data_IF_711437168674
#
_entry.id   IF_711437168674
#
_cell.length_a   1.000
_cell.length_b   1.000
_cell.length_c   1.000
_cell.angle_alpha   90.00
_cell.angle_beta   90.00
_cell.angle_gamma   90.00
#
_symmetry.space_group_name_H-M   'P 1'
#
loop_
_entity.id
_entity.type
_entity.pdbx_description
1 polymer ?
#
# COMPACT_ATOMS: atom_id res chain seq x y z
N UNK A 1 6.81 10.59 -21.43
CA UNK A 1 6.03 10.51 -20.08
C UNK A 1 6.29 9.33 -19.25
N UNK A 2 6.28 9.12 -18.03
CA UNK A 2 5.23 8.11 -17.26
C UNK A 2 4.22 8.51 -16.43
N UNK A 3 3.24 7.97 -16.42
CA UNK A 3 2.06 8.54 -15.26
C UNK A 3 2.22 7.37 -14.79
N UNK A 4 2.20 7.76 -13.42
CA UNK A 4 1.55 6.80 -11.93
C UNK A 4 0.64 6.94 -11.65
N UNK A 5 -0.43 6.11 -11.34
CA UNK A 5 -1.62 6.43 -10.22
C UNK A 5 -1.88 5.53 -8.88
N UNK A 6 -2.34 6.08 -8.18
CA UNK A 6 -2.99 5.43 -6.83
C UNK A 6 -4.12 4.87 -7.00
N UNK A 7 -4.53 4.05 -6.41
CA UNK A 7 -5.12 3.10 -6.90
C UNK A 7 -6.89 3.45 -6.56
N UNK A 8 -6.46 3.67 -5.02
CA UNK A 8 -7.82 3.89 -4.40
C UNK A 8 -9.15 4.38 -4.97
N UNK A 9 -8.69 5.88 -5.36
CA UNK A 9 -10.07 6.63 -6.01
C UNK A 9 -10.60 5.67 -7.49
N UNK A 10 -9.53 5.44 -8.34
CA UNK A 10 -10.14 5.01 -9.49
C UNK A 10 -11.10 3.55 -9.26
N UNK A 11 -10.13 2.69 -8.41
CA UNK A 11 -10.90 1.45 -8.33
C UNK A 11 -12.28 1.54 -7.59
N UNK A 12 -12.23 2.74 -6.39
CA UNK A 12 -13.18 2.51 -6.28
C UNK A 12 -14.67 3.39 -6.99
N UNK A 13 -14.18 3.97 -7.78
CA UNK A 13 -15.25 4.27 -8.85
C UNK A 13 -15.53 4.02 -10.52
N UNK A 14 -14.68 2.36 -10.97
CA UNK A 14 -14.85 1.58 -11.89
C UNK A 14 -16.03 0.17 -11.10
N UNK A 15 -16.52 -0.05 -12.37
CA UNK A 15 -17.29 -1.17 -12.52
C UNK A 15 -16.65 -2.06 -12.83
N UNK A 16 -16.74 -3.68 -12.49
CA UNK A 16 -16.38 -4.61 -12.72
C UNK A 16 -15.18 -5.05 -11.90
N UNK A 17 -14.20 -6.02 -12.39
CA UNK A 17 -13.44 -6.96 -11.58
C UNK A 17 -11.96 -6.33 -11.54
N UNK A 18 -11.24 -6.62 -10.45
CA UNK A 18 -10.01 -5.64 -10.54
C UNK A 18 -8.99 -5.64 -12.12
N UNK A 19 -8.81 -7.01 -12.11
CA UNK A 19 -8.11 -7.15 -13.17
C UNK A 19 -8.39 -6.35 -14.51
N UNK A 20 -10.06 -6.62 -14.69
CA UNK A 20 -10.45 -5.97 -16.00
C UNK A 20 -10.31 -4.10 -15.57
N UNK A 21 -10.19 -3.44 -14.35
CA UNK A 21 -10.30 -2.22 -14.02
C UNK A 21 -8.77 -1.64 -14.80
N UNK A 22 -8.19 -2.45 -14.74
CA UNK A 22 -6.05 -2.60 -14.36
C UNK A 22 -6.29 -2.56 -16.09
N UNK A 23 -6.80 -3.12 -16.78
CA UNK A 23 -6.13 -3.37 -17.90
C UNK A 23 -6.89 -2.02 -18.95
N UNK A 24 -8.18 -1.06 -18.48
CA UNK A 24 -8.49 -0.20 -19.26
C UNK A 24 -7.61 0.91 -18.38
N UNK A 25 -6.77 0.97 -17.08
CA UNK A 25 -6.01 1.95 -16.78
C UNK A 25 -5.05 1.95 -17.75
N UNK A 26 -4.58 0.62 -18.29
CA UNK A 26 -3.71 0.45 -19.17
C UNK A 26 -3.07 0.85 -20.61
N UNK A 27 -4.79 0.51 -20.68
CA UNK A 27 -5.47 0.91 -22.39
C UNK A 27 -5.17 2.18 -22.46
N UNK A 28 -5.59 3.06 -21.17
CA UNK A 28 -5.68 4.36 -20.96
C UNK A 28 -4.12 5.01 -20.78
N UNK A 29 -2.72 4.23 -21.27
CA UNK A 29 -1.32 4.76 -20.83
C UNK A 29 -0.82 4.91 -20.00
N UNK A 30 -1.87 4.55 -18.52
CA UNK A 30 -0.87 4.36 -17.33
C UNK A 30 0.10 3.13 -16.81
N UNK A 31 1.38 3.65 -16.64
CA UNK A 31 2.71 2.33 -16.55
C UNK A 31 2.74 2.27 -15.18
N UNK A 32 2.31 3.09 -14.16
CA UNK A 32 3.07 3.06 -13.05
C UNK A 32 1.64 2.87 -11.99
N UNK A 33 1.69 2.06 -11.62
CA UNK A 33 0.53 1.51 -10.04
C UNK A 33 0.84 1.89 -8.35
N UNK A 34 -0.08 2.67 -7.70
CA UNK A 34 0.41 2.24 -6.73
C UNK A 34 -0.92 1.85 -6.04
N UNK A 35 -1.12 0.38 -5.98
CA UNK A 35 -2.03 -0.26 -5.38
C UNK A 35 -2.21 -0.29 -3.80
N UNK A 36 -3.50 -0.24 -3.33
CA UNK A 36 -3.88 -0.72 -1.54
C UNK A 36 -3.67 -2.14 -1.86
N UNK A 37 -3.13 -2.31 -0.08
CA UNK A 37 -3.02 -4.01 0.33
C UNK A 37 -3.40 -3.94 1.32
N UNK A 38 -4.02 -5.18 2.14
CA UNK A 38 -3.88 -5.47 3.91
C UNK A 38 -3.04 -6.86 3.69
N UNK A 39 -2.38 -7.02 5.03
CA UNK A 39 -1.50 -8.01 5.74
C UNK A 39 -2.65 -8.65 6.39
N UNK A 40 -3.87 -8.32 7.00
CA UNK A 40 -4.95 -8.85 7.80
C UNK A 40 -5.84 -8.64 7.10
N UNK A 41 -7.17 -8.94 7.99
CA UNK A 41 -8.61 -8.73 7.11
C UNK A 41 -8.77 -7.74 6.59
N UNK A 42 -9.64 -7.62 5.34
CA UNK A 42 -9.72 -6.70 4.34
C UNK A 42 -10.90 -6.06 4.94
N UNK A 43 -10.82 -4.40 5.23
CA UNK A 43 -11.00 -3.05 5.79
C UNK A 43 -11.22 -1.97 4.63
N UNK A 44 -12.58 -2.12 4.07
CA UNK A 44 -12.69 -1.34 3.00
C UNK A 44 -13.75 -1.89 1.57
N UNK A 45 -13.79 -0.89 1.06
CA UNK A 45 -14.31 -1.43 -0.17
C UNK A 45 -14.00 -2.67 -1.37
N UNK A 46 -14.45 -3.21 -1.57
CA UNK A 46 -14.28 -4.76 -1.98
C UNK A 46 -13.30 -4.25 -3.88
N UNK A 47 -12.57 -4.88 -4.02
CA UNK A 47 -11.58 -5.06 -5.00
C UNK A 47 -10.77 -3.78 -4.85
N UNK A 48 -10.65 -3.08 -4.03
CA UNK A 48 -9.93 -1.31 -3.85
C UNK A 48 -8.76 -1.66 -2.86
N UNK A 49 -8.93 -2.53 -1.88
CA UNK A 49 -7.76 -2.84 -0.83
C UNK A 49 -7.49 -4.30 -1.13
N UNK A 50 -6.27 -4.96 -1.60
CA UNK A 50 -6.36 -6.06 -2.32
C UNK A 50 -5.40 -6.97 -1.13
N UNK A 51 -6.03 -8.22 -0.82
CA UNK A 51 -4.83 -9.25 0.02
C UNK A 51 -3.86 -9.07 -0.57
N UNK A 52 -2.31 -9.46 0.21
CA UNK A 52 -1.07 -9.52 0.24
C UNK A 52 -1.01 -10.91 -0.71
N UNK A 53 -2.15 -11.99 -0.19
CA UNK A 53 -1.73 -13.05 -0.81
C UNK A 53 -2.67 -13.23 -2.31
N UNK A 54 -3.49 -12.54 -2.49
CA UNK A 54 -4.08 -12.12 -4.00
C UNK A 54 -3.35 -11.20 -5.14
N UNK A 55 -2.50 -10.29 -4.30
CA UNK A 55 -1.16 -9.72 -5.06
C UNK A 55 0.12 -10.30 -5.57
N UNK A 56 0.23 -11.17 -4.63
CA UNK A 56 1.07 -12.04 -4.71
C UNK A 56 1.04 -13.28 -5.62
N UNK A 57 -0.46 -13.62 -5.91
CA UNK A 57 -0.69 -14.66 -7.05
C UNK A 57 -0.81 -13.69 -8.63
N UNK A 58 -1.03 -12.45 -8.58
CA UNK A 58 -1.02 -12.01 -9.73
C UNK A 58 -0.19 -10.97 -10.36
N UNK A 59 0.82 -10.63 -9.44
CA UNK A 59 2.06 -9.82 -9.86
C UNK A 59 2.28 -10.09 -11.73
N UNK A 60 2.38 -10.93 -11.76
CA UNK A 60 3.14 -11.67 -13.19
C UNK A 60 1.94 -10.85 -14.43
N UNK A 61 0.44 -11.36 -13.86
CA UNK A 61 -0.67 -10.70 -15.33
C UNK A 61 -0.67 -9.25 -14.87
N UNK A 62 -0.56 -8.36 -13.89
CA UNK A 62 -0.01 -6.91 -13.93
C UNK A 62 0.64 -6.55 -14.43
N UNK A 63 2.04 -7.18 -14.46
CA UNK A 63 2.93 -7.26 -15.07
C UNK A 63 3.12 -6.97 -16.87
N UNK A 64 2.14 -8.05 -17.27
CA UNK A 64 2.00 -8.81 -18.53
C UNK A 64 0.82 -7.68 -18.94
N UNK A 65 0.10 -6.57 -18.22
CA UNK A 65 -0.83 -5.77 -18.75
C UNK A 65 0.27 -4.13 -19.50
N UNK A 66 1.65 -4.47 -18.88
CA UNK A 66 2.84 -3.12 -19.05
C UNK A 66 2.29 -2.21 -17.54
N UNK A 67 2.11 -2.68 -16.71
CA UNK A 67 1.75 -2.02 -15.27
C UNK A 67 2.55 -2.67 -14.27
N UNK A 68 3.24 -1.44 -13.83
CA UNK A 68 4.43 -1.46 -12.51
C UNK A 68 4.30 -0.98 -11.31
N UNK A 69 4.27 -2.12 -9.99
CA UNK A 69 3.88 -1.60 -9.31
C UNK A 69 4.95 -0.96 -8.47
N UNK A 70 4.98 0.53 -8.05
CA UNK A 70 6.06 1.36 -7.64
C UNK A 70 5.72 1.36 -6.64
N UNK A 71 5.01 1.56 -5.88
CA UNK A 71 4.86 1.54 -4.58
C UNK A 71 3.34 0.64 -4.04
N UNK A 72 3.35 0.30 -2.64
CA UNK A 72 2.08 -0.30 -2.31
C UNK A 72 1.90 0.61 -0.95
N UNK A 73 0.44 1.41 -0.82
CA UNK A 73 -0.15 1.73 0.41
C UNK A 73 -0.44 0.59 1.40
N UNK A 74 -0.05 -0.03 2.27
CA UNK A 74 -0.26 -0.71 3.19
C UNK A 74 -0.96 -0.77 4.60
N UNK A 75 -2.04 -1.81 4.18
CA UNK A 75 -3.11 -1.74 5.91
C UNK A 75 -2.54 -2.53 6.72
N UNK A 76 -2.26 -2.58 7.89
CA UNK A 76 -1.39 -3.63 8.48
C UNK A 76 -1.87 -3.27 10.01
N UNK A 77 -2.49 -3.95 10.82
CA UNK A 77 -2.27 -3.59 12.26
C UNK A 77 -1.11 -3.52 13.05
N UNK A 78 0.02 -4.40 12.76
CA UNK A 78 1.16 -4.81 13.17
C UNK A 78 2.57 -4.90 11.92
N UNK A 79 3.10 -3.82 11.07
CA UNK A 79 3.81 -4.06 10.14
C UNK A 79 4.74 -5.11 10.57
N UNK A 80 5.94 -5.20 11.88
CA UNK A 80 6.36 -5.96 12.26
C UNK A 80 6.01 -7.29 12.12
N UNK A 81 5.05 -7.96 12.42
CA UNK A 81 4.93 -9.41 12.47
C UNK A 81 4.15 -9.65 10.56
N UNK A 82 3.87 -8.39 9.82
CA UNK A 82 3.71 -8.82 8.50
C UNK A 82 4.99 -8.80 7.36
N UNK A 83 5.77 -9.07 8.37
CA UNK A 83 7.23 -8.56 7.86
C UNK A 83 7.90 -9.77 6.55
N UNK A 84 7.36 -10.62 6.62
CA UNK A 84 7.86 -11.56 5.68
C UNK A 84 6.59 -11.99 4.30
N UNK A 85 5.93 -11.43 4.69
CA UNK A 85 4.30 -10.90 3.41
C UNK A 85 5.25 -9.87 2.81
N UNK A 86 5.64 -8.72 3.31
CA UNK A 86 5.96 -7.47 2.99
C UNK A 86 7.17 -7.59 2.11
N UNK A 87 8.42 -8.61 2.67
CA UNK A 87 9.68 -9.04 1.86
C UNK A 87 9.10 -9.28 0.42
N UNK A 88 8.42 -10.60 0.66
CA UNK A 88 7.80 -11.46 -0.68
C UNK A 88 7.22 -10.73 -1.23
N UNK A 89 7.01 -9.81 -0.99
CA UNK A 89 6.18 -8.64 -2.48
C UNK A 89 7.23 -7.94 -2.98
N UNK A 90 8.11 -7.10 -1.76
CA UNK A 90 9.22 -6.01 -2.44
C UNK A 90 9.94 -7.27 -3.25
N UNK A 91 10.46 -8.51 -3.37
CA UNK A 91 11.06 -9.03 -4.06
C UNK A 91 10.22 -9.17 -5.52
N UNK A 92 8.98 -9.77 -5.41
CA UNK A 92 8.53 -10.34 -6.49
C UNK A 92 7.92 -9.50 -7.72
N UNK A 93 8.01 -8.03 -6.97
CA UNK A 93 7.48 -7.02 -7.21
C UNK A 93 8.54 -5.75 -7.80
N UNK A 94 9.91 -5.95 -7.31
CA UNK A 94 10.71 -4.89 -7.51
C UNK A 94 10.81 -4.18 -6.47
N UNK A 95 9.51 -2.98 -5.91
CA UNK A 95 9.40 -2.29 -5.41
C UNK A 95 10.40 -1.74 -4.66
N UNK A 96 10.63 -0.42 -4.14
CA UNK A 96 11.52 -0.12 -3.26
C UNK A 96 10.88 0.88 -2.50
N UNK A 97 9.91 1.02 -1.90
CA UNK A 97 8.90 1.94 -1.38
C UNK A 97 7.55 0.90 -0.51
N UNK A 98 7.54 0.95 0.46
CA UNK A 98 6.03 1.03 0.96
C UNK A 98 5.37 1.96 1.71
N UNK A 99 3.93 2.42 1.75
CA UNK A 99 3.53 3.55 2.41
C UNK A 99 2.21 2.89 3.58
N UNK A 100 2.37 3.86 4.56
CA UNK A 100 1.76 3.07 5.76
C UNK A 100 0.67 4.68 6.53
N UNK A 101 -0.40 4.81 6.49
CA UNK A 101 -0.65 5.99 7.42
C UNK A 101 -1.10 5.50 8.85
N UNK A 102 -1.24 6.82 9.36
CA UNK A 102 -1.27 7.15 10.68
C UNK A 102 -2.90 6.59 11.18
N UNK A 103 -2.94 5.80 11.58
CA UNK A 103 -4.54 4.92 12.63
C UNK A 103 -5.27 6.34 12.79
N UNK A 104 -6.10 6.41 12.52
CA UNK A 104 -7.71 7.76 12.23
C UNK A 104 -8.13 7.27 14.21
N UNK A 105 -8.11 8.78 14.70
CA UNK A 105 -8.64 9.03 15.87
C UNK A 105 -8.09 8.17 17.10
N UNK A 106 -6.90 8.09 16.62
CA UNK A 106 -5.57 7.48 17.95
C UNK A 106 -5.13 8.55 19.16
N UNK A 107 -5.83 7.74 20.41
CA UNK A 107 -5.00 8.29 21.31
C UNK A 107 -3.32 8.57 21.02
N UNK A 108 -2.70 9.14 21.92
CA UNK A 108 -0.93 9.46 21.93
C UNK A 108 -0.61 8.03 22.56
N UNK A 109 -0.77 7.39 23.27
CA UNK A 109 -0.52 6.22 23.29
C UNK A 109 -0.93 5.22 22.17
N UNK A 110 -1.34 5.49 21.56
CA UNK A 110 -1.88 4.58 20.11
C UNK A 110 -1.03 4.72 19.23
N UNK A 111 -0.67 6.45 19.10
CA UNK A 111 0.11 6.86 18.32
C UNK A 111 1.68 6.51 18.18
N UNK A 112 1.77 6.58 19.61
CA UNK A 112 3.37 6.30 20.20
C UNK A 112 3.75 4.61 19.99
N UNK A 113 2.13 3.55 20.18
CA UNK A 113 2.94 2.16 19.98
C UNK A 113 3.05 2.04 18.43
N UNK A 114 2.09 3.01 17.24
CA UNK A 114 1.98 2.86 16.01
C UNK A 114 3.54 3.54 15.46
N UNK A 115 3.73 4.36 15.86
CA UNK A 115 5.63 4.77 15.53
C UNK A 115 6.66 4.05 15.89
N UNK A 116 6.45 3.14 17.27
CA UNK A 116 7.58 2.32 17.45
C UNK A 116 7.51 1.36 16.47
N UNK A 117 6.27 0.64 16.03
CA UNK A 117 6.06 -0.44 15.39
C UNK A 117 6.56 -0.08 14.09
N UNK A 118 6.27 1.12 13.65
CA UNK A 118 6.78 1.65 12.45
C UNK A 118 8.13 2.12 12.15
N UNK A 119 8.77 3.00 12.93
CA UNK A 119 10.17 2.38 12.86
C UNK A 119 11.06 1.25 12.98
N UNK A 120 10.49 0.08 13.99
CA UNK A 120 11.34 -1.33 13.74
C UNK A 120 11.01 -1.72 12.16
N UNK A 121 10.13 -1.95 11.82
CA UNK A 121 9.72 -2.05 10.20
C UNK A 121 10.63 -1.39 9.26
N UNK A 122 10.76 0.04 9.53
CA UNK A 122 11.78 0.35 8.57
C UNK A 122 12.96 0.27 8.90
N UNK A 123 13.38 -0.48 9.54
CA UNK A 123 14.80 -0.49 10.12
C UNK A 123 15.32 -1.84 9.52
N UNK A 124 13.51 -3.08 9.85
CA UNK A 124 13.79 -4.47 8.99
C UNK A 124 13.47 -4.35 7.37
N UNK A 125 13.08 -3.54 7.13
CA UNK A 125 12.52 -2.88 5.31
C UNK A 125 14.03 -2.52 4.79
N UNK A 126 14.65 -1.36 5.31
CA UNK A 126 16.16 -1.20 5.10
C UNK A 126 17.06 -2.13 4.42
N UNK A 127 17.08 -3.28 5.49
CA UNK A 127 17.84 -4.65 4.88
C UNK A 127 17.85 -4.94 3.90
N UNK A 128 16.50 -4.61 3.40
CA UNK A 128 16.02 -5.07 1.48
C UNK A 128 16.10 -4.05 0.61
N UNK A 129 16.51 -3.07 1.40
CA UNK A 129 16.91 -1.82 0.30
C UNK A 129 15.26 -1.18 -0.24
N UNK A 130 14.25 -1.31 1.22
CA UNK A 130 12.82 -0.80 0.82
C UNK A 130 12.35 0.39 2.02
N UNK A 131 12.43 1.04 1.52
CA UNK A 131 11.52 2.33 2.30
C UNK A 131 10.47 2.55 2.56
N UNK A 132 10.26 2.19 4.27
CA UNK A 132 8.66 3.00 4.30
C UNK A 132 8.80 4.07 4.36
N UNK A 133 7.78 5.01 3.84
CA UNK A 133 7.10 6.10 4.14
C UNK A 133 5.50 6.24 4.98
N UNK A 134 5.86 7.66 5.34
CA UNK A 134 4.13 7.73 5.81
C UNK A 134 3.38 8.87 5.16
N UNK A 135 2.10 8.50 4.90
CA UNK A 135 1.51 8.83 4.11
C UNK A 135 0.80 10.39 5.19
N UNK A 136 0.50 11.32 4.75
CA UNK A 136 0.09 12.28 5.70
C UNK A 136 -1.42 13.13 4.85
N UNK A 137 -2.38 12.81 6.29
CA UNK A 137 -3.90 13.10 5.70
C UNK A 137 -4.10 14.56 6.24
N UNK A 138 -5.15 15.05 5.74
CA UNK A 138 -5.42 16.16 6.55
C UNK A 138 -5.63 16.33 7.41
N UNK A 139 -6.15 15.18 8.79
CA UNK A 139 -6.32 14.86 10.10
C UNK A 139 -4.99 14.81 10.78
N UNK A 140 -4.37 14.15 9.98
CA UNK A 140 -2.73 14.39 10.46
C UNK A 140 -2.15 15.99 11.06
N UNK A 141 -2.52 16.76 9.82
CA UNK A 141 -1.89 18.30 9.79
C UNK A 141 -2.91 18.78 11.18
N UNK A 142 -4.11 18.71 11.29
CA UNK A 142 -5.08 19.17 11.85
C UNK A 142 -5.60 18.63 13.76
N UNK A 143 -4.13 17.39 14.06
CA UNK A 143 -4.33 17.30 15.37
C UNK A 143 -3.28 17.65 16.23
N UNK A 144 -4.23 18.25 17.26
CA UNK A 144 -3.62 19.37 17.86
C UNK A 144 -2.81 18.35 18.72
N UNK A 145 -1.49 18.86 18.63
CA UNK A 145 -0.78 18.10 19.70
C UNK A 145 -1.18 18.72 21.05
N UNK A 146 -1.93 17.94 22.19
CA UNK A 146 -2.66 18.66 23.38
C UNK A 146 -0.69 18.53 24.46
N UNK A 147 -0.50 20.05 24.19
CA UNK A 147 0.43 20.35 25.33
C UNK A 147 0.10 20.53 26.95
#
# INVERSE_FOLDING_TARGET
>A
MKFGVQLYGPLNNMQGEVLEKLAVLAKAGITEIEPCMTTGPILGPEGVIWPADWLLAHVEEIRDMGLRIVSIHVFAENLVQSMDKLKAIAEKTGLKQFVVKTPENSTESILQQTALNYMKAADMLETFGVRLLLHNEAGDIQAKIAG
#
